data_IF_616157294809
#
_entry.id   IF_616157294809
#
_cell.length_a   1.000
_cell.length_b   1.000
_cell.length_c   1.000
_cell.angle_alpha   90.00
_cell.angle_beta   90.00
_cell.angle_gamma   90.00
#
_symmetry.space_group_name_H-M   'P 1'
#
loop_
_entity.id
_entity.type
_entity.pdbx_description
1 polymer ?
#
# COMPACT_ATOMS: atom_id res chain seq x y z
N UNK A 1 7.60 -8.47 -17.21
CA UNK A 1 6.64 -8.92 -16.73
C UNK A 1 5.76 -9.99 -17.08
N UNK A 2 5.62 -11.00 -16.46
CA UNK A 2 4.56 -11.94 -16.85
C UNK A 2 2.76 -11.94 -16.42
N UNK A 3 2.40 -12.21 -17.44
CA UNK A 3 1.05 -12.06 -17.25
C UNK A 3 0.24 -12.67 -15.84
N UNK A 4 -0.99 -12.17 -15.82
CA UNK A 4 -1.85 -12.12 -14.57
C UNK A 4 -2.37 -13.90 -14.63
N UNK A 5 -1.82 -14.59 -13.71
CA UNK A 5 -2.08 -15.98 -13.22
C UNK A 5 -3.67 -15.90 -12.90
N UNK A 6 -3.69 -15.29 -11.75
CA UNK A 6 -5.09 -15.40 -10.66
C UNK A 6 -5.14 -14.14 -10.75
N UNK A 7 -6.66 -14.20 -10.19
CA UNK A 7 -7.11 -12.96 -9.20
C UNK A 7 -6.47 -12.49 -8.17
N UNK A 8 -5.74 -13.45 -7.09
CA UNK A 8 -4.80 -12.80 -6.16
C UNK A 8 -3.93 -12.61 -6.64
N UNK A 9 -3.01 -13.17 -7.27
CA UNK A 9 -1.69 -12.77 -8.25
C UNK A 9 -2.38 -11.38 -8.86
N UNK A 10 -2.61 -10.62 -9.52
CA UNK A 10 -3.41 -9.42 -9.81
C UNK A 10 -3.42 -8.41 -8.64
N UNK A 11 -4.38 -9.27 -7.70
CA UNK A 11 -3.90 -8.24 -6.63
C UNK A 11 -3.00 -8.04 -5.90
N UNK A 12 -1.88 -8.72 -6.06
CA UNK A 12 -0.37 -9.12 -5.36
C UNK A 12 0.46 -7.66 -6.01
N UNK A 13 -0.05 -7.95 -7.28
CA UNK A 13 1.15 -6.70 -8.35
C UNK A 13 0.47 -5.06 -8.07
N UNK A 14 -1.09 -5.25 -7.82
CA UNK A 14 -1.39 -3.93 -7.99
C UNK A 14 -1.18 -2.96 -6.39
N UNK A 15 -1.22 -4.05 -5.76
CA UNK A 15 -1.07 -3.75 -4.05
C UNK A 15 0.42 -2.79 -3.98
N UNK A 16 1.13 -3.99 -4.77
CA UNK A 16 2.79 -3.34 -4.77
C UNK A 16 3.32 -2.37 -5.35
N UNK A 17 2.23 -2.31 -6.69
CA UNK A 17 3.00 -0.79 -7.66
C UNK A 17 1.85 0.34 -6.51
N UNK A 18 0.94 0.02 -5.79
CA UNK A 18 -0.13 1.14 -5.23
C UNK A 18 1.21 1.71 -3.67
N UNK A 19 2.07 0.46 -3.10
CA UNK A 19 2.77 0.71 -2.20
C UNK A 19 3.89 1.53 -2.10
N UNK A 20 4.48 1.00 -3.73
CA UNK A 20 5.94 1.76 -4.21
C UNK A 20 5.86 2.64 -5.04
N UNK A 21 4.52 3.61 -5.33
CA UNK A 21 4.57 4.60 -5.81
C UNK A 21 4.73 6.04 -5.51
N UNK A 22 5.86 6.79 -5.76
CA UNK A 22 5.96 7.82 -5.91
C UNK A 22 4.99 9.07 -5.88
N UNK A 23 4.34 8.53 -6.99
CA UNK A 23 2.64 9.53 -7.83
C UNK A 23 1.63 9.15 -6.61
N UNK A 24 1.80 8.03 -5.51
CA UNK A 24 0.93 8.00 -4.53
C UNK A 24 0.98 8.80 -3.24
N UNK A 25 2.66 8.65 -3.04
CA UNK A 25 3.49 9.51 -1.92
C UNK A 25 3.15 11.00 -2.38
N UNK A 26 3.59 11.76 -3.52
CA UNK A 26 3.68 13.19 -3.87
C UNK A 26 1.92 13.43 -3.39
N UNK A 27 0.76 12.53 -3.98
CA UNK A 27 -0.81 12.99 -3.83
C UNK A 27 -1.46 12.90 -2.20
N UNK A 28 -0.29 12.37 -1.42
CA UNK A 28 -0.66 12.09 0.41
C UNK A 28 -0.35 13.26 0.44
N UNK A 29 1.00 13.51 0.73
CA UNK A 29 1.85 15.40 0.52
C UNK A 29 1.00 15.97 0.55
N UNK A 30 0.18 16.37 -0.92
CA UNK A 30 -0.80 17.43 -1.28
C UNK A 30 -2.16 17.20 0.09
N UNK A 31 -2.53 15.67 -0.36
CA UNK A 31 -3.77 15.75 0.58
C UNK A 31 -3.59 16.13 2.06
N UNK A 32 -1.97 15.75 3.05
CA UNK A 32 -1.90 16.76 4.02
C UNK A 32 -1.87 17.91 4.13
N UNK A 33 -1.36 18.70 3.22
CA UNK A 33 -1.40 20.50 2.66
C UNK A 33 -2.75 20.88 2.76
N UNK A 34 -4.04 20.13 2.12
CA UNK A 34 -5.07 21.06 2.03
C UNK A 34 -6.07 20.51 3.47
N UNK A 35 -5.75 19.51 4.12
CA UNK A 35 -6.44 18.78 5.28
C UNK A 35 -5.73 18.94 7.06
N UNK A 36 -4.56 19.47 6.71
CA UNK A 36 -3.98 19.48 7.93
C UNK A 36 -3.37 21.15 8.35
N UNK A 37 -4.25 21.98 9.04
CA UNK A 37 -3.80 23.75 9.36
C UNK A 37 -2.32 23.53 9.74
N UNK A 38 -1.94 25.08 9.33
CA UNK A 38 -0.35 24.97 10.68
C UNK A 38 -0.82 25.22 11.56
N UNK A 39 0.19 24.33 12.75
CA UNK A 39 0.32 24.75 14.02
C UNK A 39 -1.26 23.57 14.42
N UNK A 40 -1.68 22.74 13.59
CA UNK A 40 -2.63 22.26 14.04
C UNK A 40 -1.90 20.27 14.42
N UNK A 41 -1.32 20.66 15.39
CA UNK A 41 -0.54 19.04 15.86
C UNK A 41 -1.86 17.58 16.43
N UNK A 42 -3.12 18.08 16.31
CA UNK A 42 -4.03 17.37 16.79
C UNK A 42 -4.39 16.86 14.75
N UNK A 43 -4.71 17.74 14.05
CA UNK A 43 -4.81 17.45 12.74
C UNK A 43 -3.82 16.52 12.18
N UNK A 44 -2.28 16.84 11.94
CA UNK A 44 -0.84 16.12 12.15
C UNK A 44 -1.24 14.55 12.46
N UNK A 45 -1.33 14.52 14.09
CA UNK A 45 -1.31 13.28 14.36
C UNK A 45 -2.43 12.46 13.86
N UNK A 46 -4.08 13.05 13.41
CA UNK A 46 -4.82 12.10 12.93
C UNK A 46 -4.42 12.10 11.61
N UNK A 47 -4.07 12.90 10.31
CA UNK A 47 -3.82 12.40 9.49
C UNK A 47 -2.47 11.12 9.32
N UNK A 48 -1.05 11.50 10.22
CA UNK A 48 -0.21 10.86 10.34
C UNK A 48 -1.09 9.03 10.26
N UNK A 49 -1.92 9.15 11.50
CA UNK A 49 -2.72 7.20 11.75
C UNK A 49 -3.23 7.49 10.73
N UNK A 50 -4.11 8.16 10.22
CA UNK A 50 -5.08 7.80 9.25
C UNK A 50 -4.34 7.09 7.84
N UNK A 51 -2.86 7.95 7.26
CA UNK A 51 -1.76 7.35 6.26
C UNK A 51 -1.36 5.60 7.11
N UNK A 52 -0.75 5.55 8.04
CA UNK A 52 -0.29 4.69 8.59
C UNK A 52 -1.33 3.14 8.76
N UNK A 53 -2.42 4.00 9.51
CA UNK A 53 -3.68 2.50 9.18
C UNK A 53 -3.98 2.03 7.86
N UNK A 54 -4.24 2.71 6.85
CA UNK A 54 -4.46 2.37 4.97
C UNK A 54 -2.85 1.71 4.81
N UNK A 55 -1.94 2.37 4.93
CA UNK A 55 -0.74 1.44 4.91
C UNK A 55 -1.09 -0.14 5.29
N UNK A 56 -0.91 -0.27 6.77
CA UNK A 56 -0.89 -1.38 7.37
C UNK A 56 -2.09 -2.45 7.07
N UNK A 57 -3.34 -1.87 6.51
CA UNK A 57 -4.25 -2.65 5.97
C UNK A 57 -3.70 -2.92 4.41
N UNK A 58 -3.06 -2.05 3.35
CA UNK A 58 -2.79 -2.61 2.31
C UNK A 58 -1.43 -3.47 2.14
N UNK A 59 -0.73 -3.74 3.16
CA UNK A 59 0.60 -4.21 3.66
C UNK A 59 0.21 -5.50 3.53
N UNK A 60 -0.97 -5.78 5.13
CA UNK A 60 -1.51 -7.25 5.66
C UNK A 60 -1.84 -7.31 4.31
N UNK A 61 -3.17 -6.97 3.53
CA UNK A 61 -3.71 -7.58 2.26
C UNK A 61 -2.68 -8.00 0.50
N UNK A 62 -1.35 -7.32 1.26
CA UNK A 62 -0.49 -8.06 0.17
C UNK A 62 1.05 -9.14 0.95
N UNK A 63 0.79 -9.19 2.15
CA UNK A 63 0.89 -10.56 3.06
C UNK A 63 0.14 -11.68 2.97
N UNK A 64 -0.95 -11.80 2.82
CA UNK A 64 -1.91 -12.78 2.86
C UNK A 64 -1.90 -13.36 1.48
N UNK A 65 -1.25 -12.68 0.43
CA UNK A 65 -1.62 -13.05 -0.68
C UNK A 65 -0.06 -13.75 -1.12
N UNK A 66 1.29 -13.09 -0.75
CA UNK A 66 2.55 -14.21 -1.05
C UNK A 66 2.09 -15.64 -0.73
N UNK A 67 1.87 -16.73 0.22
CA UNK A 67 1.52 -17.62 -0.38
C UNK A 67 0.54 -18.44 -1.20
N UNK A 68 0.11 -17.69 -1.82
CA UNK A 68 -0.72 -17.54 -3.15
C UNK A 68 -0.60 -17.43 -4.66
N UNK A 69 0.61 -16.80 -4.62
CA UNK A 69 1.42 -16.45 -5.75
C UNK A 69 2.07 -17.59 -6.92
N UNK A 70 2.31 -17.89 -7.79
CA UNK A 70 3.23 -18.72 -8.14
C UNK A 70 4.36 -18.61 -7.52
N UNK A 71 4.23 -20.52 -7.74
CA UNK A 71 5.86 -20.89 -7.06
C UNK A 71 7.16 -20.47 -7.21
N UNK A 72 7.07 -20.04 -8.90
CA UNK A 72 8.46 -19.54 -9.70
C UNK A 72 7.94 -17.60 -9.16
N UNK A 73 7.56 -17.23 -8.55
CA UNK A 73 7.18 -16.00 -8.34
C UNK A 73 8.58 -15.55 -7.23
N UNK A 74 9.36 -14.18 -7.32
CA UNK A 74 10.38 -13.73 -6.44
C UNK A 74 9.75 -13.78 -4.57
N UNK A 75 8.89 -13.18 -4.55
CA UNK A 75 7.80 -13.21 -3.46
C UNK A 75 7.44 -13.86 -3.02
N UNK A 76 7.02 -15.31 -3.57
CA UNK A 76 6.16 -16.72 -3.22
C UNK A 76 6.74 -16.47 -1.99
N UNK A 77 6.12 -16.67 -0.97
CA UNK A 77 6.50 -17.82 0.58
C UNK A 77 5.28 -18.51 0.89
N UNK A 78 6.04 -19.83 1.30
CA UNK A 78 5.22 -20.81 2.08
C UNK A 78 4.44 -20.65 3.15
N UNK A 79 3.41 -21.13 3.31
CA UNK A 79 2.26 -20.49 4.74
C UNK A 79 2.94 -21.46 5.59
#
# INVERSE_FOLDING_TARGET
MSRIRTVTHGEYEVLNVILDSLAVAENLERLKFDMVPNNDEVAEKRFTQSVASIGTFLTNMMERRKHRLPKNHPDYRVK
#
